data_IF_200115759934
#
_entry.id   IF_200115759934
#
_cell.length_a   1.000
_cell.length_b   1.000
_cell.length_c   1.000
_cell.angle_alpha   90.00
_cell.angle_beta   90.00
_cell.angle_gamma   90.00
#
_symmetry.space_group_name_H-M   'P 1'
#
loop_
_entity.id
_entity.type
_entity.pdbx_description
1 polymer ?
#
# COMPACT_ATOMS: atom_id res chain seq x y z
N UNK A 1 -8.98 5.11 9.24
CA UNK A 1 -7.14 4.29 8.97
C UNK A 1 -7.23 4.03 7.57
N UNK A 2 -8.08 4.49 6.54
CA UNK A 2 -7.61 4.75 5.33
C UNK A 2 -6.52 5.47 4.64
N UNK A 3 -6.13 6.59 5.30
CA UNK A 3 -4.50 6.68 4.53
C UNK A 3 -3.61 6.38 5.38
N UNK A 4 -3.75 4.99 6.14
CA UNK A 4 -2.37 4.68 6.58
C UNK A 4 -1.91 3.75 5.41
N UNK A 5 -2.62 2.95 4.68
CA UNK A 5 -1.89 2.22 3.49
C UNK A 5 -1.41 2.97 2.68
N UNK A 6 -1.98 4.45 2.15
CA UNK A 6 -1.34 5.45 1.26
C UNK A 6 0.46 5.63 2.00
N UNK A 7 0.28 6.34 3.58
CA UNK A 7 1.40 6.30 4.48
C UNK A 7 2.20 5.12 3.95
N UNK A 8 1.93 4.28 3.92
CA UNK A 8 2.77 2.86 4.38
C UNK A 8 3.66 2.90 2.89
N UNK A 9 2.63 2.26 1.87
CA UNK A 9 2.68 2.69 0.36
C UNK A 9 4.21 3.59 0.00
N UNK A 10 3.94 4.86 0.51
CA UNK A 10 5.19 5.68 0.46
C UNK A 10 6.15 4.95 1.36
N UNK A 11 6.41 4.72 2.43
CA UNK A 11 7.21 4.69 3.31
C UNK A 11 8.30 3.21 2.91
N UNK A 12 7.21 2.68 2.31
CA UNK A 12 7.69 0.98 2.06
C UNK A 12 8.75 1.29 0.84
N UNK A 13 8.08 1.75 -0.48
CA UNK A 13 8.19 1.81 -1.86
C UNK A 13 10.10 2.76 -1.86
N UNK A 14 9.67 4.10 -1.36
CA UNK A 14 10.70 4.61 -1.01
C UNK A 14 12.08 4.58 -0.52
N UNK A 15 11.96 3.84 0.63
CA UNK A 15 12.47 3.13 1.58
C UNK A 15 13.49 1.74 0.90
N UNK A 16 12.73 1.05 0.64
CA UNK A 16 13.33 -0.34 0.31
C UNK A 16 13.72 -0.57 -1.62
N UNK A 17 13.03 0.27 -2.45
CA UNK A 17 13.15 0.54 -3.96
C UNK A 17 14.44 0.76 -4.27
N UNK A 18 15.51 0.11 -4.38
CA UNK A 18 17.00 0.05 -4.49
C UNK A 18 17.94 -0.63 -5.92
N UNK A 19 18.81 -0.20 -6.38
CA UNK A 19 19.15 -0.33 -7.74
C UNK A 19 20.31 -1.54 -6.93
N UNK A 20 20.68 -0.92 -5.89
CA UNK A 20 22.28 -1.26 -5.38
C UNK A 20 22.02 -1.77 -3.86
N UNK A 21 23.06 -3.11 -3.63
CA UNK A 21 23.49 -3.19 -2.26
C UNK A 21 24.49 -2.01 -1.39
N UNK A 22 24.32 -2.40 -0.17
CA UNK A 22 25.24 -1.62 0.67
C UNK A 22 27.07 -1.55 0.19
N UNK A 23 26.86 -2.82 -0.66
CA UNK A 23 28.73 -3.53 -1.18
C UNK A 23 28.40 -2.80 -2.18
N UNK A 24 28.03 -2.20 -3.43
CA UNK A 24 27.60 -1.45 -4.49
C UNK A 24 26.87 -2.87 -5.80
N UNK A 25 27.14 -3.86 -5.15
CA UNK A 25 26.13 -4.90 -6.43
C UNK A 25 24.96 -4.88 -6.67
N UNK A 26 24.83 -4.99 -8.06
CA UNK A 26 23.43 -4.28 -8.41
C UNK A 26 22.72 -5.99 -8.55
N UNK A 27 21.07 -5.17 -7.89
CA UNK A 27 20.39 -6.09 -7.18
C UNK A 27 19.02 -5.89 -7.69
N UNK A 28 18.36 -4.73 -7.52
CA UNK A 28 17.07 -4.24 -8.07
C UNK A 28 16.20 -4.81 -7.40
N UNK A 29 16.13 -4.38 -5.32
CA UNK A 29 15.27 -5.04 -4.83
C UNK A 29 13.73 -3.91 -4.40
N UNK A 30 13.26 -4.30 -3.68
CA UNK A 30 12.16 -3.74 -3.28
C UNK A 30 10.79 -4.36 -3.44
N UNK A 31 9.97 -4.93 -2.49
CA UNK A 31 8.26 -4.43 -3.37
C UNK A 31 7.43 -4.03 -3.68
N UNK A 32 6.55 -4.40 -4.63
CA UNK A 32 5.49 -3.06 -4.61
C UNK A 32 4.65 -2.96 -3.83
N UNK A 33 4.41 -2.16 -2.92
CA UNK A 33 2.90 -1.80 -1.73
C UNK A 33 2.09 -1.24 -2.63
N UNK A 34 0.97 -2.08 -2.49
CA UNK A 34 -0.45 -2.25 -3.13
C UNK A 34 -1.62 -1.73 -1.89
N UNK A 35 -2.01 -0.79 -2.11
CA UNK A 35 -3.00 -0.11 -1.19
C UNK A 35 -4.57 -0.64 -1.49
N UNK A 36 -5.04 -1.34 -0.64
CA UNK A 36 -6.71 -1.57 -0.36
C UNK A 36 -7.16 -1.42 0.62
N UNK A 37 -8.81 -1.27 0.35
CA UNK A 37 -9.81 -0.85 0.83
C UNK A 37 -10.92 -1.63 1.41
N UNK A 38 -11.21 -2.24 2.41
CA UNK A 38 -11.87 -2.84 3.23
C UNK A 38 -13.18 -1.56 3.00
N UNK A 39 -14.50 -1.89 2.66
CA UNK A 39 -14.82 -3.21 1.79
C UNK A 39 -14.90 -2.95 0.29
N UNK A 40 -14.96 -1.97 -0.40
CA UNK A 40 -14.50 -1.67 -1.53
C UNK A 40 -13.65 -2.24 -2.61
N UNK A 41 -12.24 -2.58 -1.99
CA UNK A 41 -11.10 -3.38 -2.85
C UNK A 41 -11.28 -5.28 -2.15
N UNK A 42 -12.70 -5.88 -2.07
CA UNK A 42 -12.49 -6.67 -2.08
C UNK A 42 -13.61 -7.27 -3.19
N UNK A 43 -14.07 -6.45 -3.69
CA UNK A 43 -14.94 -6.42 -4.71
C UNK A 43 -13.63 -6.07 -6.10
N UNK A 44 -13.04 -5.46 -5.98
CA UNK A 44 -12.09 -4.74 -7.00
C UNK A 44 -10.75 -5.51 -7.10
N UNK A 45 -9.99 -6.17 -5.92
CA UNK A 45 -9.37 -6.72 -6.27
C UNK A 45 -8.35 -8.05 -5.41
N UNK A 46 -9.60 -8.35 -4.70
CA UNK A 46 -9.35 -9.95 -4.02
C UNK A 46 -9.23 -10.59 -5.11
N UNK A 47 -9.95 -11.09 -6.35
CA UNK A 47 -10.62 -11.86 -7.00
C UNK A 47 -8.34 -11.98 -7.79
N UNK A 48 -7.86 -10.82 -7.94
CA UNK A 48 -6.42 -11.09 -8.59
C UNK A 48 -5.30 -11.93 -7.29
N UNK A 49 -5.78 -11.51 -5.38
CA UNK A 49 -5.19 -12.03 -4.58
C UNK A 49 -5.71 -13.67 -4.81
N UNK A 50 -6.78 -13.84 -4.77
CA UNK A 50 -7.13 -15.19 -4.63
C UNK A 50 -6.90 -16.11 -5.77
N UNK A 51 -6.87 -15.64 -6.99
CA UNK A 51 -6.86 -16.22 -8.52
C UNK A 51 -5.56 -16.62 -9.04
N UNK A 52 -4.93 -15.28 -8.74
CA UNK A 52 -3.73 -14.78 -9.36
C UNK A 52 -2.20 -15.52 -8.94
N UNK A 53 -1.19 -14.88 -9.59
CA UNK A 53 0.14 -15.35 -9.12
C UNK A 53 0.00 -15.31 -7.48
N UNK A 54 1.11 -16.70 -6.85
CA UNK A 54 1.39 -16.30 -5.58
C UNK A 54 2.47 -15.82 -5.75
N UNK A 55 2.50 -14.42 -5.54
CA UNK A 55 3.65 -13.01 -5.07
C UNK A 55 2.91 -11.65 -4.31
N UNK A 56 2.48 -12.37 -3.71
CA UNK A 56 1.59 -11.08 -2.86
C UNK A 56 1.33 -11.87 -1.11
N UNK A 57 1.72 -10.79 -0.15
CA UNK A 57 1.56 -10.85 0.84
C UNK A 57 0.47 -9.76 1.30
N UNK A 58 -0.83 -10.55 2.14
CA UNK A 58 -1.98 -9.43 2.53
C UNK A 58 -1.77 -8.92 3.83
N UNK A 59 -1.65 -7.77 4.17
CA UNK A 59 -1.78 -7.21 5.49
C UNK A 59 -2.97 -6.61 5.77
N UNK A 60 -3.56 -6.93 6.79
CA UNK A 60 -4.92 -6.58 7.24
C UNK A 60 -4.99 -5.75 8.31
N UNK A 61 -5.45 -4.87 8.52
CA UNK A 61 -5.57 -3.95 9.45
C UNK A 61 -7.13 -3.52 9.86
N UNK A 62 -7.04 -4.57 10.93
CA UNK A 62 -8.61 -4.26 11.49
C UNK A 62 -8.27 -3.63 12.89
N UNK A 63 -10.04 -3.46 13.28
CA UNK A 63 -10.23 -2.53 14.71
C UNK A 63 -11.02 -3.32 15.57
N UNK A 64 -10.75 -3.78 16.59
CA UNK A 64 -11.59 -4.47 17.62
C UNK A 64 -12.75 -3.63 18.00
N UNK A 65 -12.81 -2.27 18.47
CA UNK A 65 -13.91 -0.85 19.30
C UNK A 65 -13.74 -0.09 18.54
N UNK A 66 -14.98 0.38 17.89
CA UNK A 66 -15.44 1.11 17.10
C UNK A 66 -15.86 2.54 18.21
N UNK A 67 -15.34 3.80 18.07
CA UNK A 67 -15.62 4.91 18.96
C UNK A 67 -16.94 4.83 19.06
N UNK A 68 -17.77 4.61 17.94
CA UNK A 68 -19.22 4.95 17.58
C UNK A 68 -19.98 3.95 17.67
N UNK A 69 -21.42 3.34 17.41
CA UNK A 69 -21.42 2.09 17.07
C UNK A 69 -23.00 2.74 16.34
N UNK A 70 -23.40 2.32 14.75
CA UNK A 70 -24.83 2.26 14.32
C UNK A 70 -25.25 1.22 14.18
N UNK A 71 -26.58 0.83 14.24
CA UNK A 71 -27.16 -0.36 13.79
C UNK A 71 -27.53 -0.22 12.32
N UNK A 72 -28.04 -1.38 11.96
CA UNK A 72 -28.77 -0.63 9.70
C UNK A 72 -30.22 -1.21 10.56
N UNK A 73 -30.93 -0.46 10.18
CA UNK A 73 -32.12 -0.26 9.76
C UNK A 73 -33.09 -1.32 9.61
N UNK A 74 -33.93 -1.52 10.16
CA UNK A 74 -34.81 -3.42 10.05
C UNK A 74 -35.60 -2.62 8.70
N UNK A 75 -35.70 -2.00 8.24
CA UNK A 75 -36.42 -1.39 7.20
C UNK A 75 -37.14 -2.09 5.90
N UNK A 76 -36.03 -3.35 5.48
CA UNK A 76 -36.15 -4.10 4.36
C UNK A 76 -36.58 -5.77 4.71
N UNK A 77 -37.12 -5.77 5.46
CA UNK A 77 -37.44 -7.21 6.56
C UNK A 77 -38.23 -8.03 5.76
N UNK A 78 -38.64 -7.76 5.07
CA UNK A 78 -39.78 -8.51 3.74
C UNK A 78 -38.70 -9.11 2.72
N UNK A 79 -37.68 -8.02 2.37
CA UNK A 79 -36.47 -8.75 1.02
C UNK A 79 -35.79 -9.62 1.63
N UNK A 80 -35.56 -10.75 1.93
CA UNK A 80 -34.61 -11.80 2.39
C UNK A 80 -33.24 -11.89 2.10
N UNK A 81 -32.79 -11.18 1.08
CA UNK A 81 -31.46 -10.93 0.60
C UNK A 81 -30.44 -9.84 1.62
N UNK A 82 -31.70 -8.96 2.16
CA UNK A 82 -31.75 -7.74 3.07
C UNK A 82 -31.74 -7.44 4.49
N UNK A 83 -33.27 -8.51 4.52
CA UNK A 83 -33.50 -8.37 6.11
C UNK A 83 -32.69 -9.10 7.12
N UNK A 84 -31.95 -9.84 6.67
CA UNK A 84 -31.03 -10.52 7.87
C UNK A 84 -30.26 -9.50 8.71
N UNK A 85 -29.56 -8.47 7.64
CA UNK A 85 -28.73 -7.69 8.43
C UNK A 85 -29.39 -6.22 9.46
N UNK A 86 -31.05 -6.26 9.60
CA UNK A 86 -31.53 -5.56 10.39
C UNK A 86 -31.48 -5.48 11.45
N UNK A 87 -31.05 -4.62 12.31
CA UNK A 87 -30.11 -4.43 13.73
C UNK A 87 -29.00 -5.06 13.89
N UNK A 88 -28.49 -5.54 12.77
CA UNK A 88 -26.64 -5.32 12.78
C UNK A 88 -25.88 -4.17 12.92
N UNK A 89 -25.18 -4.13 13.70
CA UNK A 89 -24.47 -3.06 13.91
C UNK A 89 -23.68 -3.06 12.83
N UNK A 90 -22.83 -1.88 12.62
CA UNK A 90 -22.10 -1.41 11.10
C UNK A 90 -20.43 -2.06 11.32
N UNK A 91 -20.46 -1.94 12.76
CA UNK A 91 -19.31 -2.63 13.15
C UNK A 91 -19.17 -3.76 13.02
N UNK A 92 -20.04 -4.86 13.62
CA UNK A 92 -19.91 -6.02 13.13
C UNK A 92 -19.71 -6.39 11.91
N UNK A 93 -20.75 -5.49 11.04
CA UNK A 93 -20.67 -6.03 9.76
C UNK A 93 -19.22 -6.34 8.66
N UNK A 94 -18.47 -5.07 9.18
CA UNK A 94 -17.35 -4.65 8.67
C UNK A 94 -16.26 -5.78 9.16
N UNK A 95 -16.34 -6.15 10.46
CA UNK A 95 -15.26 -7.27 11.47
C UNK A 95 -15.77 -8.61 10.52
N UNK A 96 -17.15 -9.12 10.33
CA UNK A 96 -17.86 -10.02 9.70
C UNK A 96 -16.96 -10.09 8.17
N UNK A 97 -17.56 -8.96 7.62
CA UNK A 97 -16.58 -9.13 5.94
C UNK A 97 -15.04 -9.57 5.48
N UNK A 98 -14.45 -8.86 7.19
CA UNK A 98 -12.95 -8.67 7.45
C UNK A 98 -12.11 -10.14 7.20
N UNK A 99 -13.07 -10.52 8.49
CA UNK A 99 -12.66 -12.42 8.98
C UNK A 99 -13.11 -13.26 7.47
N UNK A 100 -14.56 -12.71 6.67
CA UNK A 100 -14.42 -13.83 5.71
C UNK A 100 -13.56 -13.61 4.57
N UNK A 101 -13.31 -12.56 4.72
CA UNK A 101 -12.09 -12.02 3.35
C UNK A 101 -10.61 -12.95 3.94
N UNK A 102 -10.18 -12.95 5.03
CA UNK A 102 -9.21 -13.63 5.32
C UNK A 102 -9.18 -15.22 5.22
N UNK A 103 -10.83 -15.84 6.09
CA UNK A 103 -10.87 -17.29 5.46
C UNK A 103 -10.95 -17.59 4.38
N UNK A 104 -11.38 -16.65 3.13
CA UNK A 104 -11.28 -17.09 1.44
C UNK A 104 -9.79 -17.48 1.32
N UNK A 105 -9.04 -16.15 1.40
CA UNK A 105 -7.32 -15.90 1.51
C UNK A 105 -6.89 -17.17 2.32
N UNK A 106 -6.94 -17.82 3.26
CA UNK A 106 -6.57 -18.72 3.97
C UNK A 106 -6.49 -19.85 2.82
N UNK A 107 -8.27 -19.99 2.69
CA UNK A 107 -8.49 -21.38 1.89
C UNK A 107 -8.29 -21.42 0.66
N UNK A 108 -7.47 -20.28 -0.08
CA UNK A 108 -6.91 -20.22 -1.49
C UNK A 108 -5.19 -20.89 -1.14
N UNK A 109 -4.98 -20.40 -0.19
CA UNK A 109 -3.37 -20.80 0.40
C UNK A 109 -2.43 -19.60 -0.11
N UNK A 110 -3.23 -18.14 0.71
CA UNK A 110 -2.52 -16.82 0.02
C UNK A 110 -2.13 -16.73 1.42
N UNK A 111 -0.97 -16.03 1.58
CA UNK A 111 -0.26 -15.24 2.79
C UNK A 111 -0.75 -14.36 3.12
N UNK A 112 -0.94 -14.38 4.37
CA UNK A 112 -2.23 -13.42 4.81
C UNK A 112 -1.63 -13.14 6.37
N UNK A 113 -1.29 -11.67 6.85
CA UNK A 113 -1.22 -11.64 8.33
C UNK A 113 -2.14 -10.45 8.76
N UNK A 114 -3.03 -10.59 9.97
CA UNK A 114 -4.09 -9.86 10.45
C UNK A 114 -3.09 -8.69 11.59
N UNK A 115 -3.26 -7.17 11.61
CA UNK A 115 -2.48 -6.66 12.73
C UNK A 115 -3.91 -6.03 13.10
N UNK A 116 -4.21 -6.31 14.64
CA UNK A 116 -5.40 -5.58 15.01
C UNK A 116 -5.21 -4.68 16.35
N UNK A 117 -5.77 -3.38 16.18
CA UNK A 117 -5.63 -2.56 16.74
C UNK A 117 -6.90 -2.97 17.54
N UNK A 118 -6.79 -2.51 19.11
CA UNK A 118 -8.03 -2.41 20.19
C UNK A 118 -8.44 -1.11 19.96
N UNK A 119 -8.46 0.02 19.55
CA UNK A 119 -9.22 1.15 18.69
C UNK A 119 -8.38 2.18 18.36
N UNK A 120 -9.02 2.76 17.63
CA UNK A 120 -8.37 4.18 17.04
C UNK A 120 -7.96 5.10 18.46
N UNK A 121 -7.04 5.43 18.24
CA UNK A 121 -6.93 6.50 19.17
C UNK A 121 -5.15 7.18 18.78
N UNK A 122 -4.60 8.29 19.76
CA UNK A 122 -3.59 8.76 19.33
C UNK A 122 -1.85 7.48 19.76
N UNK A 123 -2.36 6.78 20.90
CA UNK A 123 -1.20 6.45 21.25
C UNK A 123 -1.39 4.70 20.39
N UNK A 124 -2.54 4.23 19.98
CA UNK A 124 -2.85 3.18 19.34
C UNK A 124 -1.82 3.43 17.56
N UNK A 125 -2.36 4.31 16.99
CA UNK A 125 -1.20 4.72 15.74
C UNK A 125 -0.37 5.47 16.23
N UNK A 126 0.28 6.08 16.79
CA UNK A 126 1.69 6.34 17.17
C UNK A 126 2.39 4.78 17.25
N UNK A 127 1.97 3.80 17.83
CA UNK A 127 2.30 3.14 18.00
C UNK A 127 2.38 1.84 16.59
N UNK A 128 1.80 1.86 15.95
CA UNK A 128 1.25 1.25 14.25
C UNK A 128 2.19 2.04 13.50
N UNK A 129 2.37 3.74 12.98
CA UNK A 129 3.15 4.02 12.65
C UNK A 129 4.58 3.76 13.13
N UNK A 130 5.56 3.33 14.23
CA UNK A 130 6.43 3.71 14.92
C UNK A 130 6.75 2.11 14.38
N UNK A 131 5.91 1.14 14.72
CA UNK A 131 6.15 -0.01 13.62
C UNK A 131 6.65 -0.68 12.54
N UNK A 132 5.64 0.41 11.58
CA UNK A 132 6.20 0.20 10.56
C UNK A 132 7.12 0.96 9.74
N UNK A 133 7.44 1.97 10.40
CA UNK A 133 8.80 2.39 10.40
C UNK A 133 10.12 1.53 10.86
N UNK A 134 9.54 0.96 11.71
CA UNK A 134 11.04 0.35 12.51
C UNK A 134 11.22 -1.14 11.54
N UNK A 135 9.89 -1.42 11.44
CA UNK A 135 9.83 -2.89 10.16
C UNK A 135 10.59 -2.43 9.01
N UNK A 136 10.30 -1.27 8.38
CA UNK A 136 10.56 -0.70 6.96
C UNK A 136 12.51 -0.67 7.29
N UNK A 137 13.12 -0.19 8.70
CA UNK A 137 14.51 -0.38 8.45
C UNK A 137 14.89 -1.68 8.55
N UNK A 138 14.68 -2.50 9.47
CA UNK A 138 14.96 -4.20 9.60
C UNK A 138 14.72 -4.59 8.41
N UNK A 139 13.72 -4.22 7.51
CA UNK A 139 13.87 -4.53 6.06
C UNK A 139 15.11 -4.13 5.23
N UNK A 140 15.35 -3.32 5.30
CA UNK A 140 16.50 -2.85 4.64
C UNK A 140 18.03 -3.43 5.03
N UNK A 141 18.04 -3.63 6.17
CA UNK A 141 18.85 -3.99 6.81
C UNK A 141 19.07 -5.78 6.46
N UNK A 142 17.72 -6.46 5.91
CA UNK A 142 17.89 -8.02 5.74
C UNK A 142 17.97 -7.80 3.70
N UNK A 143 17.93 -6.51 3.35
CA UNK A 143 18.05 -6.86 1.76
C UNK A 143 19.60 -6.23 1.55
N UNK A 144 20.35 -5.80 2.61
CA UNK A 144 21.48 -4.98 2.67
C UNK A 144 21.39 -3.77 1.87
N UNK A 145 20.47 -3.15 2.12
CA UNK A 145 20.37 -1.90 1.38
C UNK A 145 20.75 -0.59 2.35
N UNK A 146 20.90 0.70 1.71
CA UNK A 146 20.48 1.72 3.03
C UNK A 146 18.59 2.32 2.86
N UNK A 147 18.18 2.21 3.66
CA UNK A 147 16.55 2.49 3.65
C UNK A 147 16.31 3.81 3.87
N UNK A 148 17.31 4.89 3.66
CA UNK A 148 17.24 6.34 4.69
C UNK A 148 17.62 6.88 3.40
N UNK A 149 17.48 6.67 2.11
CA UNK A 149 18.10 7.51 0.68
C UNK A 149 16.83 7.11 -0.46
N UNK A 150 16.87 8.07 -1.40
CA UNK A 150 16.21 8.00 -2.26
C UNK A 150 17.04 8.78 -3.91
N UNK A 151 18.16 8.12 -4.04
CA UNK A 151 18.61 7.90 -5.38
C UNK A 151 17.84 8.12 -6.73
N UNK A 152 16.38 6.98 -6.56
CA UNK A 152 16.15 7.05 -7.81
C UNK A 152 15.45 8.02 -8.19
N UNK A 153 14.89 9.49 -7.36
CA UNK A 153 13.92 10.32 -7.63
C UNK A 153 14.88 11.49 -8.16
N UNK A 154 16.26 11.47 -7.74
CA UNK A 154 17.07 13.23 -7.96
C UNK A 154 17.08 12.85 -9.68
N UNK A 155 17.11 11.51 -10.28
CA UNK A 155 17.88 11.83 -11.68
C UNK A 155 16.23 12.75 -12.25
N UNK A 156 15.04 12.66 -11.78
CA UNK A 156 13.66 13.34 -12.12
C UNK A 156 13.82 15.05 -11.62
N UNK A 157 14.11 15.37 -10.73
CA UNK A 157 14.37 16.41 -9.84
C UNK A 157 15.33 16.99 -10.65
N UNK A 158 16.54 16.51 -10.84
CA UNK A 158 17.53 17.53 -11.72
C UNK A 158 17.13 17.62 -13.44
N UNK A 159 16.59 16.28 -14.01
CA UNK A 159 15.84 17.01 -15.08
C UNK A 159 15.10 18.44 -15.18
N UNK A 160 14.17 18.49 -14.51
CA UNK A 160 13.44 19.30 -14.14
C UNK A 160 13.69 20.57 -13.76
N UNK A 161 15.05 20.68 -12.84
CA UNK A 161 15.77 21.83 -12.60
C UNK A 161 16.23 22.37 -14.30
N UNK A 162 17.25 21.85 -14.91
CA UNK A 162 17.41 21.76 -15.85
C UNK A 162 16.62 22.38 -17.21
N UNK A 163 15.22 21.93 -17.17
CA UNK A 163 14.27 22.40 -18.07
C UNK A 163 13.52 23.58 -18.07
N UNK A 164 13.95 23.79 -16.32
CA UNK A 164 13.43 25.43 -15.84
C UNK A 164 14.52 26.14 -16.08
N UNK A 165 15.85 25.86 -16.72
CA UNK A 165 16.74 26.92 -17.04
C UNK A 165 17.89 27.05 -15.33
N UNK A 166 17.55 26.12 -13.94
CA UNK A 166 18.51 26.30 -13.37
C UNK A 166 19.50 26.34 -13.15
N UNK A 167 20.28 27.84 -13.11
CA UNK A 167 21.74 27.61 -12.92
C UNK A 167 22.59 26.66 -12.58
N UNK A 168 23.75 26.07 -13.18
CA UNK A 168 24.50 24.85 -12.66
C UNK A 168 24.07 23.13 -13.22
N UNK A 169 22.99 23.60 -14.24
CA UNK A 169 22.38 23.04 -14.85
C UNK A 169 22.71 22.33 -16.56
N UNK A 170 23.39 22.89 -16.70
CA UNK A 170 23.15 24.18 -17.97
C UNK A 170 23.52 22.26 -19.11
N UNK A 171 24.44 21.10 -18.78
CA UNK A 171 25.02 20.11 -19.19
C UNK A 171 24.28 19.22 -19.51
N UNK A 172 23.25 18.78 -17.94
CA UNK A 172 22.14 18.40 -18.02
C UNK A 172 20.66 18.69 -19.00
N UNK A 173 20.52 19.93 -19.23
CA UNK A 173 19.44 20.34 -20.24
C UNK A 173 20.42 19.97 -21.65
N UNK A 174 21.45 19.94 -22.11
CA UNK A 174 22.21 19.36 -23.33
C UNK A 174 22.23 17.75 -23.17
N UNK A 175 21.89 17.25 -22.13
CA UNK A 175 21.98 15.35 -22.28
C UNK A 175 19.91 15.24 -22.23
N UNK A 176 19.67 16.08 -22.17
CA UNK A 176 18.01 16.33 -22.17
C UNK A 176 17.53 16.38 -23.73
N UNK A 177 18.24 17.16 -24.11
CA UNK A 177 17.90 17.69 -25.51
C UNK A 177 18.28 17.14 -26.85
N UNK A 178 19.43 16.50 -26.26
CA UNK A 178 20.11 14.90 -27.01
C UNK A 178 19.06 13.57 -26.93
N UNK A 179 18.28 13.63 -25.91
CA UNK A 179 16.96 12.35 -26.02
C UNK A 179 16.48 11.79 -27.45
N UNK A 180 16.97 10.75 -27.29
CA UNK A 180 15.83 10.33 -28.85
C UNK A 180 14.63 10.46 -28.82
N UNK A 181 14.10 10.86 -29.68
CA UNK A 181 13.00 11.48 -30.22
C UNK A 181 12.04 9.93 -30.02
N UNK A 182 10.79 10.40 -29.23
CA UNK A 182 10.00 9.50 -29.44
C UNK A 182 9.21 8.71 -30.96
N UNK A 183 8.93 7.40 -31.21
CA UNK A 183 8.99 6.69 -31.93
C UNK A 183 7.42 6.62 -32.36
N UNK A 184 7.18 7.30 -33.76
CA UNK A 184 6.22 7.97 -34.36
C UNK A 184 5.08 7.06 -34.47
N UNK A 185 5.62 5.84 -34.37
CA UNK A 185 4.71 4.07 -34.10
C UNK A 185 3.75 4.40 -33.19
N UNK A 186 4.47 4.96 -31.87
CA UNK A 186 3.73 4.40 -30.41
C UNK A 186 3.13 5.74 -30.23
N UNK A 187 3.03 7.33 -31.26
CA UNK A 187 2.16 8.71 -31.28
C UNK A 187 0.74 8.05 -31.64
N UNK A 188 -0.35 8.82 -30.81
CA UNK A 188 -1.61 7.97 -31.45
C UNK A 188 -1.89 9.50 -31.51
#
# INVERSE_FOLDING_TARGET
LKLISDWFAQLWAESLGKRYDNDGKEIFVGQTPVKALGVTDQHSQVQLYTEGPFDKMIVILGVEKFKREMDIPAIYGDIPSLGFLGGVSQSKLIQTEQMATEYALLKSGKMNLTITLPEVNEFTIGGLLYMFEVATGFAGELLNINAFDQPGVEEGKNATYAMFGRPGYEEKKKELDSRPKKNEKFII
#
